data_IF_995311349210
#
_entry.id   IF_995311349210
#
_cell.length_a   1.000
_cell.length_b   1.000
_cell.length_c   1.000
_cell.angle_alpha   90.00
_cell.angle_beta   90.00
_cell.angle_gamma   90.00
#
_symmetry.space_group_name_H-M   'P 1'
#
loop_
_entity.id
_entity.type
_entity.pdbx_description
1 polymer ?
#
# COMPACT_ATOMS: atom_id res chain seq x y z
N UNK A 1 -15.26 15.42 7.76
CA UNK A 1 -14.95 15.31 6.50
C UNK A 1 -13.99 14.37 6.48
N UNK A 2 -13.17 13.24 6.11
CA UNK A 2 -11.72 12.81 6.54
C UNK A 2 -11.36 12.30 5.15
N UNK A 3 -9.94 13.06 5.07
CA UNK A 3 -9.56 12.15 3.45
C UNK A 3 -8.53 11.00 4.37
N UNK A 4 -8.49 9.84 3.70
CA UNK A 4 -7.96 8.32 4.14
C UNK A 4 -7.20 8.02 3.17
N UNK A 5 -6.02 7.46 3.09
CA UNK A 5 -5.09 6.83 1.95
C UNK A 5 -5.24 5.44 2.40
N UNK A 6 -5.44 4.96 1.17
CA UNK A 6 -5.44 3.34 0.96
C UNK A 6 -3.80 2.67 1.68
N UNK A 7 -3.10 3.25 1.27
CA UNK A 7 -1.57 2.32 1.73
C UNK A 7 -1.96 2.57 3.19
N UNK A 8 -2.39 3.41 3.95
CA UNK A 8 -2.70 3.01 5.51
C UNK A 8 -3.40 1.73 5.67
N UNK A 9 -4.75 1.37 5.60
CA UNK A 9 -5.03 0.46 5.95
C UNK A 9 -4.20 -0.85 6.02
N UNK A 10 -3.55 -1.26 4.73
CA UNK A 10 -2.50 -2.05 5.25
C UNK A 10 -1.18 -2.37 6.28
N UNK A 11 -1.44 -1.31 7.04
CA UNK A 11 -0.25 -1.18 7.69
C UNK A 11 -0.64 -0.26 8.88
N UNK A 12 -0.63 1.26 9.01
CA UNK A 12 -1.25 2.04 9.96
C UNK A 12 -2.16 1.63 10.99
N UNK A 13 -3.85 1.40 10.17
CA UNK A 13 -4.31 0.89 10.81
C UNK A 13 -4.48 -0.10 11.23
N UNK A 14 -4.27 -1.34 10.23
CA UNK A 14 -3.97 -2.54 11.39
C UNK A 14 -2.65 -2.97 12.36
N UNK A 15 -1.86 -2.21 12.41
CA UNK A 15 -0.91 -1.80 13.28
C UNK A 15 -1.23 -1.16 14.92
N UNK A 16 -2.35 0.14 14.81
CA UNK A 16 -2.60 1.01 15.98
C UNK A 16 -3.41 1.90 15.26
N UNK A 17 -4.78 1.65 16.07
CA UNK A 17 -5.96 2.35 15.78
C UNK A 17 -5.66 3.93 16.48
N UNK A 18 -5.02 3.96 17.72
CA UNK A 18 -4.98 5.42 18.16
C UNK A 18 -3.65 6.00 17.29
N UNK A 19 -2.88 5.14 16.78
CA UNK A 19 -1.78 6.10 15.97
C UNK A 19 -2.65 6.47 14.60
N UNK A 20 -3.24 5.40 13.94
CA UNK A 20 -4.10 5.81 12.72
C UNK A 20 -5.25 7.19 12.97
N UNK A 21 -5.52 7.20 14.30
CA UNK A 21 -6.66 8.25 14.72
C UNK A 21 -6.22 9.55 14.83
N UNK A 22 -4.69 9.57 15.52
CA UNK A 22 -4.22 10.70 15.46
C UNK A 22 -3.29 11.50 14.39
N UNK A 23 -3.24 10.16 13.34
CA UNK A 23 -2.84 10.74 11.93
C UNK A 23 -3.93 11.67 11.23
N UNK A 24 -5.00 11.01 11.05
CA UNK A 24 -6.12 11.57 10.57
C UNK A 24 -6.97 12.70 11.31
N UNK A 25 -7.22 12.73 12.35
CA UNK A 25 -7.73 13.58 13.35
C UNK A 25 -6.80 14.79 13.12
N UNK A 26 -5.80 15.01 13.93
CA UNK A 26 -4.97 15.83 14.23
C UNK A 26 -3.32 16.21 13.61
N UNK A 27 -3.19 15.29 12.59
CA UNK A 27 -2.00 15.22 11.30
C UNK A 27 -0.64 14.87 12.36
N UNK A 28 -0.71 14.10 13.17
CA UNK A 28 0.22 13.53 14.21
C UNK A 28 0.24 12.63 13.17
N UNK A 29 1.70 12.29 12.50
CA UNK A 29 2.62 11.39 11.90
C UNK A 29 3.30 10.20 12.76
N UNK A 30 3.73 8.85 12.47
CA UNK A 30 4.70 8.53 12.85
C UNK A 30 5.66 8.70 12.31
N UNK A 31 6.96 8.90 13.15
CA UNK A 31 8.31 9.06 12.25
C UNK A 31 8.29 7.99 11.36
N UNK A 32 9.20 8.68 10.09
CA UNK A 32 8.85 7.66 9.17
C UNK A 32 10.54 7.28 9.01
N UNK A 33 10.79 5.48 8.81
CA UNK A 33 11.87 5.08 8.67
C UNK A 33 12.34 5.12 7.00
N UNK A 34 13.49 6.11 6.82
CA UNK A 34 14.30 6.15 5.57
C UNK A 34 14.64 4.76 5.07
N UNK A 35 13.43 5.02 3.62
CA UNK A 35 13.75 3.73 2.79
C UNK A 35 14.79 3.51 2.02
N UNK A 36 16.14 2.73 2.10
CA UNK A 36 16.98 2.50 1.40
C UNK A 36 17.10 3.08 -0.29
N UNK A 37 17.52 3.81 -0.72
CA UNK A 37 17.16 4.68 -2.38
C UNK A 37 16.79 3.45 -3.31
N UNK A 38 17.85 2.66 -2.91
CA UNK A 38 17.64 1.06 -4.17
C UNK A 38 16.56 0.85 -4.17
N UNK A 39 15.57 0.53 -3.30
CA UNK A 39 14.03 0.17 -3.74
C UNK A 39 13.50 1.09 -4.41
N UNK A 40 13.42 2.36 -4.13
CA UNK A 40 13.13 3.56 -5.03
C UNK A 40 13.38 3.49 -6.32
N UNK A 41 14.84 3.34 -6.44
CA UNK A 41 15.14 3.66 -7.72
C UNK A 41 15.09 1.80 -8.30
N UNK A 42 15.07 1.13 -8.01
CA UNK A 42 14.14 0.03 -8.56
C UNK A 42 12.97 0.21 -8.97
N UNK A 43 11.81 0.65 -8.30
CA UNK A 43 10.32 1.11 -8.24
C UNK A 43 10.38 1.32 -9.46
N UNK A 44 10.84 2.79 -9.56
CA UNK A 44 10.89 4.17 -10.40
C UNK A 44 10.70 3.44 -11.97
N UNK A 45 11.96 2.59 -12.57
CA UNK A 45 12.95 2.05 -13.12
C UNK A 45 11.68 0.81 -14.03
N UNK A 46 11.27 0.05 -12.78
CA UNK A 46 9.90 -1.23 -13.09
C UNK A 46 8.79 0.03 -14.25
N UNK A 47 8.23 0.54 -12.69
CA UNK A 47 7.02 1.14 -13.48
C UNK A 47 7.79 1.87 -14.83
N UNK A 48 8.30 2.90 -15.01
CA UNK A 48 8.38 3.81 -16.00
C UNK A 48 8.54 2.64 -17.76
N UNK A 49 9.27 1.74 -17.19
CA UNK A 49 9.85 0.89 -18.68
C UNK A 49 8.61 0.00 -18.92
N UNK A 50 7.44 -0.04 -17.65
CA UNK A 50 6.13 -0.71 -18.26
C UNK A 50 5.01 0.24 -18.76
N UNK A 51 5.31 1.78 -18.67
CA UNK A 51 4.20 2.16 -19.28
C UNK A 51 4.10 2.30 -21.13
N UNK A 52 2.90 2.05 -21.45
CA UNK A 52 2.18 1.95 -23.18
C UNK A 52 2.68 0.59 -23.37
N UNK A 53 3.27 -0.78 -22.86
CA UNK A 53 3.61 -1.99 -22.45
C UNK A 53 2.10 -2.77 -22.23
N UNK A 54 1.75 -4.05 -22.66
CA UNK A 54 1.40 -4.92 -22.74
C UNK A 54 1.52 -5.59 -21.52
N UNK A 55 1.58 -6.12 -20.48
CA UNK A 55 1.76 -6.77 -19.38
C UNK A 55 2.27 -8.42 -19.76
N UNK A 56 1.19 -9.13 -20.58
CA UNK A 56 1.73 -10.15 -21.05
C UNK A 56 2.86 -10.43 -21.77
N UNK A 57 3.45 -9.35 -22.50
CA UNK A 57 4.72 -9.50 -22.73
C UNK A 57 5.97 -9.84 -22.39
N UNK A 58 5.55 -9.51 -20.91
CA UNK A 58 6.80 -9.71 -19.33
C UNK A 58 7.07 -10.91 -18.92
N UNK A 59 5.82 -11.74 -18.61
CA UNK A 59 6.11 -13.05 -18.44
C UNK A 59 4.72 -13.60 -18.87
N UNK A 60 4.88 -15.34 -19.26
CA UNK A 60 3.45 -15.92 -19.41
C UNK A 60 2.98 -16.01 -18.31
N UNK A 61 1.61 -15.81 -18.32
CA UNK A 61 0.63 -15.78 -17.29
C UNK A 61 0.08 -14.82 -16.51
N UNK A 62 0.90 -13.75 -16.98
CA UNK A 62 0.34 -11.95 -16.47
C UNK A 62 -0.75 -11.74 -17.25
N UNK A 63 -1.70 -10.62 -16.53
CA UNK A 63 -2.37 -10.77 -17.53
C UNK A 63 -2.34 -9.27 -18.80
N UNK A 64 -3.36 -10.25 -19.32
CA UNK A 64 -3.38 -9.07 -20.41
C UNK A 64 -3.99 -7.72 -20.34
N UNK A 65 -3.43 -6.37 -20.45
CA UNK A 65 -3.50 -5.08 -20.06
C UNK A 65 -2.38 -4.28 -20.94
N UNK A 66 -2.85 -2.74 -21.73
CA UNK A 66 -1.87 -2.11 -21.67
C UNK A 66 -1.57 -1.21 -20.74
N UNK A 67 -0.53 -0.63 -20.11
CA UNK A 67 -0.31 0.26 -19.08
C UNK A 67 -0.43 1.65 -19.76
N UNK A 68 -1.52 2.59 -19.26
CA UNK A 68 -2.53 3.86 -19.76
C UNK A 68 -1.97 4.86 -18.83
N UNK A 69 -1.59 4.68 -17.32
CA UNK A 69 -1.05 5.45 -16.41
C UNK A 69 -0.20 4.38 -15.27
N UNK A 70 1.00 5.70 -14.68
CA UNK A 70 1.78 4.83 -13.72
C UNK A 70 1.70 6.17 -12.82
N UNK A 71 1.63 5.91 -11.48
CA UNK A 71 1.99 6.56 -10.29
C UNK A 71 0.76 7.83 -10.61
N UNK A 72 -0.59 7.19 -10.48
CA UNK A 72 -1.55 8.69 -10.84
C UNK A 72 -2.23 8.55 -9.27
N UNK A 73 -2.76 10.28 -9.34
CA UNK A 73 -3.37 10.24 -8.38
C UNK A 73 -5.19 9.88 -8.01
N UNK A 74 -5.72 9.48 -7.36
CA UNK A 74 -6.92 9.35 -7.32
C UNK A 74 -7.33 10.10 -6.07
N UNK A 75 -8.64 10.91 -6.19
CA UNK A 75 -9.52 11.82 -5.00
C UNK A 75 -11.22 10.98 -5.91
N UNK A 76 -11.86 10.55 -4.12
CA UNK A 76 -13.17 10.00 -4.69
C UNK A 76 -13.75 10.89 -4.43
N UNK A 77 -15.04 11.02 -4.48
CA UNK A 77 -16.39 11.39 -4.05
C UNK A 77 -16.29 10.86 -2.43
N UNK A 78 -17.33 11.72 -1.86
CA UNK A 78 -17.34 11.27 -0.05
C UNK A 78 -18.34 9.76 -0.69
N UNK A 79 -17.34 8.57 0.16
CA UNK A 79 -18.21 6.81 0.24
C UNK A 79 -19.35 6.96 1.15
N UNK A 80 -20.44 7.01 0.55
CA UNK A 80 -22.13 6.72 1.00
C UNK A 80 -22.42 6.25 2.32
N UNK A 81 -23.26 7.07 3.41
CA UNK A 81 -23.06 6.85 4.27
C UNK A 81 -21.96 6.80 5.38
N UNK A 82 -21.21 7.67 4.89
CA UNK A 82 -19.66 8.21 5.84
C UNK A 82 -19.39 9.51 5.65
N UNK A 83 -18.30 10.17 6.49
CA UNK A 83 -17.84 11.47 6.40
C UNK A 83 -16.50 11.32 5.21
N UNK A 84 -16.29 10.25 5.07
CA UNK A 84 -14.60 9.62 4.09
C UNK A 84 -15.00 10.05 3.31
N UNK A 85 -13.31 10.35 2.09
CA UNK A 85 -13.19 10.28 0.61
C UNK A 85 -12.03 9.19 0.36
N UNK A 86 -11.78 8.57 -0.66
CA UNK A 86 -10.03 8.03 -0.61
C UNK A 86 -9.66 9.07 -1.32
N UNK A 87 -8.27 9.17 -0.80
CA UNK A 87 -7.11 9.88 -1.71
C UNK A 87 -5.91 9.20 -2.07
N UNK A 88 -5.46 9.38 -2.90
CA UNK A 88 -3.52 8.62 -2.84
C UNK A 88 -3.48 8.60 -4.04
N UNK A 89 -1.89 7.72 -4.57
CA UNK A 89 -1.70 7.43 -5.53
C UNK A 89 -1.48 6.09 -6.00
N UNK A 90 -2.16 5.29 -7.10
CA UNK A 90 -1.66 4.10 -7.59
C UNK A 90 -0.48 4.07 -8.57
N UNK A 91 -0.33 2.89 -8.27
CA UNK A 91 1.00 2.44 -9.15
C UNK A 91 1.00 2.21 -10.59
N UNK A 92 -0.25 1.08 -11.11
CA UNK A 92 -0.85 1.07 -12.38
C UNK A 92 -1.99 1.07 -12.49
N UNK A 93 -2.21 1.80 -14.00
CA UNK A 93 -3.53 1.24 -14.36
C UNK A 93 -3.78 0.94 -15.62
N UNK A 94 -4.28 -0.36 -16.13
CA UNK A 94 -4.34 -0.89 -17.46
C UNK A 94 -5.54 -0.87 -18.09
N UNK A 95 -5.46 -0.36 -19.65
CA UNK A 95 -6.55 -0.42 -20.65
C UNK A 95 -6.24 -2.59 -20.79
N UNK A 96 -7.46 -2.78 -20.80
CA UNK A 96 -7.79 -4.43 -21.25
C UNK A 96 -8.56 -4.19 -22.76
N UNK A 97 -8.70 -5.04 -23.64
CA UNK A 97 -9.12 -5.02 -24.98
C UNK A 97 -10.43 -4.94 -24.91
N UNK A 98 -11.08 -5.62 -23.83
CA UNK A 98 -12.70 -5.22 -23.68
C UNK A 98 -12.65 -3.55 -23.31
N UNK A 99 -11.45 -2.52 -23.11
CA UNK A 99 -12.07 -1.43 -22.43
C UNK A 99 -12.49 -1.26 -21.34
N UNK A 100 -12.83 -2.68 -20.30
CA UNK A 100 -12.44 -2.11 -19.11
C UNK A 100 -10.76 -2.33 -18.38
N UNK A 101 -10.72 -1.96 -17.54
CA UNK A 101 -9.35 -1.58 -16.78
C UNK A 101 -8.91 -2.46 -15.42
N UNK A 102 -7.48 -2.72 -15.73
CA UNK A 102 -7.04 -3.58 -14.84
C UNK A 102 -5.96 -2.47 -13.86
N UNK A 103 -6.05 -3.00 -12.18
CA UNK A 103 -5.34 -1.84 -11.28
C UNK A 103 -4.33 -2.87 -10.85
N UNK A 104 -3.17 -2.29 -10.45
CA UNK A 104 -1.65 -3.52 -10.77
C UNK A 104 -1.17 -2.61 -9.20
N UNK A 105 -0.96 -3.12 -8.38
CA UNK A 105 0.11 -2.49 -7.44
C UNK A 105 1.50 -3.42 -7.06
N UNK A 106 2.32 -2.26 -7.52
CA UNK A 106 3.54 -3.40 -8.06
C UNK A 106 4.20 -3.34 -5.74
N UNK A 107 4.73 -4.50 -5.89
CA UNK A 107 5.80 -4.87 -5.10
C UNK A 107 7.20 -5.27 -5.31
N UNK A 108 8.38 -4.56 -4.57
CA UNK A 108 9.48 -5.35 -4.77
C UNK A 108 9.56 -6.78 -3.31
N UNK A 109 9.20 -7.44 -3.43
CA UNK A 109 9.38 -8.38 -1.94
C UNK A 109 8.96 -9.87 -2.36
N UNK A 110 9.18 -10.62 -1.58
CA UNK A 110 9.02 -11.95 -1.10
C UNK A 110 7.43 -12.20 -1.67
N UNK A 111 7.51 -12.94 -2.40
CA UNK A 111 5.84 -13.74 -3.17
C UNK A 111 5.13 -14.44 -2.00
N UNK A 112 3.81 -13.83 -1.36
CA UNK A 112 3.78 -15.15 -0.10
C UNK A 112 2.18 -14.60 -0.27
N UNK A 113 0.78 -15.79 -0.79
CA UNK A 113 -0.37 -15.70 -0.78
C UNK A 113 -1.11 -14.69 0.30
N UNK A 114 -0.59 -14.74 2.07
CA UNK A 114 -0.88 -13.44 3.01
C UNK A 114 -1.20 -12.66 2.25
N UNK A 115 -0.35 -11.84 1.16
CA UNK A 115 -0.16 -10.41 0.90
C UNK A 115 -1.96 -10.11 0.30
N UNK A 116 -2.50 -11.34 -0.37
CA UNK A 116 -3.68 -11.16 -0.88
C UNK A 116 -4.78 -10.51 -0.07
N UNK A 117 -5.08 -11.04 1.02
CA UNK A 117 -5.45 -10.52 2.24
C UNK A 117 -5.10 -9.14 2.75
N UNK A 118 -3.84 -8.86 3.38
CA UNK A 118 -2.92 -7.57 3.32
C UNK A 118 -3.71 -6.47 2.57
N UNK A 119 -3.53 -6.50 1.15
CA UNK A 119 -3.58 -5.63 0.54
C UNK A 119 -5.05 -5.43 -0.28
N UNK A 120 -6.16 -6.11 0.21
CA UNK A 120 -7.11 -6.57 -0.82
C UNK A 120 -8.15 -4.89 -0.23
N UNK A 121 -7.95 -4.88 0.99
CA UNK A 121 -8.97 -2.83 1.25
C UNK A 121 -8.14 -2.04 0.35
N UNK A 122 -6.90 -2.02 0.49
CA UNK A 122 -6.25 -0.93 -0.27
C UNK A 122 -6.83 -0.99 -1.68
N UNK A 123 -6.10 -1.88 -2.07
CA UNK A 123 -6.79 -2.02 -3.63
C UNK A 123 -8.28 -2.01 -3.76
N UNK A 124 -9.00 -2.17 -3.46
CA UNK A 124 -10.89 -2.14 -3.36
C UNK A 124 -11.01 -0.56 -3.33
N UNK A 125 -10.07 -0.11 -2.19
CA UNK A 125 -10.07 1.66 -1.87
C UNK A 125 -9.34 2.20 -3.09
N UNK A 126 -8.44 2.02 -4.07
CA UNK A 126 -8.17 2.69 -5.01
C UNK A 126 -9.21 2.46 -6.26
N UNK A 127 -9.67 0.80 -6.11
CA UNK A 127 -10.47 0.61 -7.35
C UNK A 127 -11.85 1.35 -7.28
N UNK A 128 -12.15 1.56 -6.15
CA UNK A 128 -13.82 2.31 -5.56
C UNK A 128 -13.32 4.36 -6.09
N UNK A 129 -11.68 4.23 -6.06
CA UNK A 129 -11.70 5.78 -5.86
C UNK A 129 -12.18 5.80 -7.59
N UNK A 130 -11.13 5.45 -8.34
CA UNK A 130 -11.09 5.26 -9.86
C UNK A 130 -12.42 5.18 -10.59
N UNK A 131 -13.55 4.64 -9.80
CA UNK A 131 -15.10 4.33 -10.44
C UNK A 131 -15.72 5.60 -9.94
N UNK A 132 -15.56 5.82 -8.82
CA UNK A 132 -16.14 7.57 -8.25
C UNK A 132 -15.05 8.65 -8.44
N UNK A 133 -14.83 9.02 -9.10
CA UNK A 133 -13.76 10.25 -8.98
C UNK A 133 -14.82 11.31 -8.82
N UNK A 134 -13.84 12.36 -7.67
CA UNK A 134 -14.09 13.54 -7.26
C UNK A 134 -14.76 14.39 -8.33
N UNK A 135 -13.13 14.15 -9.22
CA UNK A 135 -13.40 15.30 -10.98
C UNK A 135 -12.79 13.83 -12.11
N UNK A 136 -13.11 14.29 -13.16
CA UNK A 136 -12.63 13.59 -14.25
C UNK A 136 -13.50 12.09 -14.92
N UNK A 137 -12.84 11.48 -15.51
CA UNK A 137 -13.08 10.28 -15.81
C UNK A 137 -13.26 8.91 -14.72
N UNK A 138 -14.00 8.47 -14.92
CA UNK A 138 -14.56 7.33 -14.11
C UNK A 138 -14.11 5.91 -14.86
N UNK A 139 -13.69 5.29 -14.67
CA UNK A 139 -12.78 4.02 -14.55
C UNK A 139 -13.62 2.70 -14.08
N UNK A 140 -13.73 1.78 -15.45
CA UNK A 140 -14.60 0.19 -15.04
C UNK A 140 -13.57 -0.62 -14.63
N UNK A 141 -13.08 -0.75 -13.39
CA UNK A 141 -11.97 -1.68 -12.69
C UNK A 141 -12.90 -3.10 -12.78
N UNK A 142 -12.54 -3.90 -13.66
CA UNK A 142 -12.69 -5.35 -13.56
C UNK A 142 -11.50 -6.35 -12.80
N UNK A 143 -10.69 -6.09 -12.81
CA UNK A 143 -9.26 -6.84 -12.03
C UNK A 143 -8.51 -6.18 -11.07
N UNK A 144 -8.30 -6.74 -10.32
CA UNK A 144 -7.21 -6.08 -9.26
C UNK A 144 -6.40 -6.64 -9.02
N UNK A 145 -5.12 -6.63 -9.07
CA UNK A 145 -3.67 -7.58 -8.01
C UNK A 145 -2.82 -6.77 -8.07
N UNK A 146 -1.69 -7.72 -7.42
CA UNK A 146 -0.32 -7.11 -6.76
C UNK A 146 0.67 -7.59 -8.51
N UNK A 147 1.69 -6.75 -8.66
CA UNK A 147 2.81 -7.42 -9.76
C UNK A 147 4.11 -7.43 -8.36
N UNK A 148 4.27 -8.55 -8.32
CA UNK A 148 5.70 -8.92 -7.16
C UNK A 148 6.65 -9.12 -7.76
N UNK A 149 7.74 -8.48 -7.98
CA UNK A 149 9.13 -8.77 -8.24
C UNK A 149 9.90 -8.91 -6.93
N UNK A 150 10.68 -10.20 -7.06
CA UNK A 150 11.78 -10.78 -5.72
C UNK A 150 12.88 -10.76 -6.49
N UNK A 151 14.18 -10.90 -5.80
CA UNK A 151 15.43 -10.89 -6.49
C UNK A 151 15.47 -12.70 -6.58
N UNK A 152 15.47 -13.82 -7.26
CA UNK A 152 15.85 -14.90 -7.83
C UNK A 152 17.39 -15.13 -7.60
N UNK A 153 18.20 -14.80 -8.66
CA UNK A 153 19.35 -15.26 -8.74
C UNK A 153 20.14 -13.57 -9.08
N UNK A 154 21.66 -13.75 -9.15
CA UNK A 154 22.52 -12.54 -9.50
C UNK A 154 23.23 -13.26 -10.59
N UNK A 155 23.64 -13.10 -11.71
CA UNK A 155 24.52 -13.37 -13.12
C UNK A 155 25.43 -11.68 -13.25
N UNK A 156 26.63 -12.53 -13.16
CA UNK A 156 27.76 -11.61 -13.91
C UNK A 156 27.94 -11.79 -15.59
N UNK A 157 28.01 -10.71 -16.25
CA UNK A 157 28.38 -10.69 -17.75
C UNK A 157 29.22 -8.92 -17.72
N UNK A 158 30.05 -9.78 -18.90
CA UNK A 158 30.61 -8.34 -19.31
C UNK A 158 30.90 -7.29 -18.14
N UNK A 159 31.50 -7.78 -16.78
CA UNK A 159 31.64 -6.69 -16.06
C UNK A 159 30.95 -5.66 -15.27
N UNK A 160 29.81 -6.41 -15.45
CA UNK A 160 28.36 -6.09 -14.69
C UNK A 160 27.63 -7.17 -14.06
N UNK A 161 26.94 -6.78 -12.55
CA UNK A 161 26.00 -8.09 -11.60
C UNK A 161 24.54 -7.41 -12.26
N UNK A 162 23.88 -8.60 -13.08
CA UNK A 162 22.82 -8.89 -13.45
C UNK A 162 21.77 -9.47 -12.39
N UNK A 163 20.29 -8.86 -11.39
CA UNK A 163 19.93 -9.03 -10.65
C UNK A 163 18.70 -9.71 -11.16
N UNK A 164 18.35 -10.58 -11.67
CA UNK A 164 17.04 -11.43 -12.26
C UNK A 164 15.70 -11.17 -10.81
N UNK A 165 14.56 -10.58 -11.46
CA UNK A 165 13.85 -10.35 -11.00
C UNK A 165 12.21 -11.04 -11.62
N UNK A 166 12.18 -12.26 -11.61
CA UNK A 166 10.86 -12.40 -12.28
C UNK A 166 9.65 -11.78 -11.65
N UNK A 167 8.67 -11.67 -12.73
CA UNK A 167 7.71 -11.18 -12.26
C UNK A 167 6.32 -12.55 -12.05
N UNK A 168 5.78 -11.98 -10.58
CA UNK A 168 4.81 -12.85 -10.22
C UNK A 168 3.16 -12.09 -9.63
N UNK A 169 2.21 -12.53 -10.56
CA UNK A 169 1.46 -11.99 -10.22
C UNK A 169 0.04 -13.03 -9.28
N UNK A 170 -0.18 -11.91 -8.33
CA UNK A 170 -1.16 -12.17 -7.41
C UNK A 170 -2.62 -11.48 -7.71
N UNK A 171 -3.39 -12.04 -7.69
CA UNK A 171 -4.96 -11.39 -8.25
C UNK A 171 -5.50 -11.87 -6.75
N UNK A 172 -6.46 -10.38 -6.98
CA UNK A 172 -6.88 -9.60 -5.17
C UNK A 172 -8.52 -9.54 -5.50
N UNK A 173 -9.41 -10.52 -4.74
CA UNK A 173 -10.07 -10.44 -5.32
C UNK A 173 -11.30 -8.98 -5.14
N UNK A 174 -11.84 -8.73 -6.07
CA UNK A 174 -12.93 -7.53 -6.09
C UNK A 174 -14.21 -7.72 -4.95
N UNK A 175 -13.69 -6.68 -3.80
CA UNK A 175 -14.67 -6.83 -2.30
C UNK A 175 -15.42 -5.53 -1.98
N UNK A 176 -16.27 -4.97 -3.20
CA UNK A 176 -16.93 -3.65 -3.24
C UNK A 176 -17.76 -3.53 -1.37
N UNK A 177 -18.35 -4.56 -1.04
CA UNK A 177 -19.20 -4.77 0.01
C UNK A 177 -18.56 -4.72 1.41
N UNK A 178 -17.47 -5.33 1.14
CA UNK A 178 -16.31 -5.55 2.44
C UNK A 178 -15.99 -4.28 2.78
N UNK A 179 -15.09 -3.80 1.36
CA UNK A 179 -14.33 -2.16 1.37
C UNK A 179 -15.78 -0.99 1.88
N UNK A 180 -16.85 -1.28 1.50
CA UNK A 180 -17.40 -0.02 2.31
C UNK A 180 -17.88 -0.35 3.63
N UNK A 181 -18.23 -1.78 3.86
CA UNK A 181 -18.05 -2.04 5.42
C UNK A 181 -16.81 -1.41 6.32
N UNK A 182 -15.94 -1.53 5.67
CA UNK A 182 -14.56 -1.27 6.52
C UNK A 182 -14.54 -0.14 6.89
N UNK A 183 -15.05 0.62 5.45
CA UNK A 183 -14.57 2.18 5.67
C UNK A 183 -15.91 3.10 6.80
N UNK A 184 -16.91 2.45 7.02
CA UNK A 184 -17.72 2.33 8.03
C UNK A 184 -17.32 2.45 9.17
N UNK A 185 -16.37 1.37 9.14
CA UNK A 185 -15.67 1.18 11.12
C UNK A 185 -14.78 2.21 11.12
N UNK A 186 -14.14 2.39 9.87
CA UNK A 186 -12.81 3.58 9.72
C UNK A 186 -13.86 5.01 10.33
N UNK A 187 -14.78 5.23 10.01
CA UNK A 187 -15.99 6.47 10.21
C UNK A 187 -16.08 6.38 11.67
N UNK A 188 -16.50 5.36 12.30
CA UNK A 188 -17.01 5.19 13.53
C UNK A 188 -16.04 5.07 14.69
N UNK A 189 -14.74 4.74 14.20
CA UNK A 189 -13.68 4.91 14.87
C UNK A 189 -13.15 6.20 15.21
N UNK A 190 -13.22 6.92 14.06
CA UNK A 190 -13.18 8.84 13.76
C UNK A 190 -14.29 9.55 14.38
N UNK A 191 -15.33 9.29 14.41
CA UNK A 191 -16.04 9.83 15.21
C UNK A 191 -16.62 9.45 16.64
N UNK A 192 -15.95 8.66 16.97
CA UNK A 192 -15.66 7.89 18.33
C UNK A 192 -14.89 8.64 19.69
N UNK A 193 -14.71 7.96 20.37
CA UNK A 193 -13.65 8.72 21.47
C UNK A 193 -12.29 8.31 21.09
N UNK A 194 -11.28 9.02 21.94
CA UNK A 194 -9.74 8.16 21.20
C UNK A 194 -9.71 6.78 21.87
N UNK A 195 -9.37 5.91 20.47
CA UNK A 195 -8.71 4.83 20.80
C UNK A 195 -7.81 4.33 21.50
N UNK A 196 -7.62 3.07 22.18
CA UNK A 196 -6.69 2.92 23.33
C UNK A 196 -5.12 2.76 22.39
N UNK A 197 -4.07 2.65 22.64
CA UNK A 197 -2.45 2.47 22.21
C UNK A 197 -2.81 0.61 22.02
N UNK A 198 -2.18 0.19 20.65
CA UNK A 198 -1.41 -1.01 20.44
C UNK A 198 -0.69 -1.68 21.72
N UNK A 199 -0.55 -2.54 21.92
CA UNK A 199 0.19 -3.38 22.68
C UNK A 199 1.76 -3.43 22.21
N UNK A 200 1.53 -3.83 20.65
CA UNK A 200 2.33 -4.00 20.08
C UNK A 200 2.95 -2.60 19.03
N UNK A 201 2.44 -1.91 19.33
CA UNK A 201 3.03 -0.56 18.57
C UNK A 201 4.47 -0.21 19.02
N UNK A 202 5.22 -0.20 18.20
CA UNK A 202 6.70 0.16 18.46
C UNK A 202 6.17 1.96 19.11
N UNK A 203 5.53 2.37 17.99
CA UNK A 203 5.87 4.28 17.92
C UNK A 203 4.99 4.60 19.97
N UNK A 204 3.67 3.68 19.79
CA UNK A 204 3.44 3.97 21.32
C UNK A 204 4.24 3.28 22.66
N UNK A 205 5.04 2.13 22.52
CA UNK A 205 5.78 1.97 23.14
C UNK A 205 7.10 2.76 23.46
N UNK A 206 7.51 3.21 22.25
CA UNK A 206 8.55 4.62 21.94
C UNK A 206 8.56 5.68 23.28
N UNK A 207 7.01 6.47 22.80
CA UNK A 207 7.03 7.48 23.38
C UNK A 207 6.69 7.64 24.77
N UNK A 208 6.47 6.15 25.54
CA UNK A 208 6.78 6.45 27.19
C UNK A 208 7.58 6.33 27.93
N UNK A 209 8.99 5.65 26.53
CA UNK A 209 10.33 5.68 27.13
C UNK A 209 10.82 6.85 28.13
N UNK A 210 10.29 7.89 27.64
CA UNK A 210 10.94 9.70 28.32
C UNK A 210 9.84 9.47 29.78
N UNK A 211 8.97 8.84 29.79
CA UNK A 211 7.97 9.04 31.16
C UNK A 211 8.56 7.94 32.29
N UNK A 212 9.40 6.61 31.83
CA UNK A 212 9.63 5.73 32.39
C UNK A 212 10.90 6.09 32.58
N UNK A 213 11.86 6.66 32.22
CA UNK A 213 13.60 6.59 32.11
C UNK A 213 14.04 6.83 33.50
N UNK A 214 13.55 7.51 34.47
CA UNK A 214 13.31 7.75 35.97
C UNK A 214 13.14 6.35 36.26
N UNK A 215 12.76 4.60 36.03
CA UNK A 215 12.83 4.23 36.78
C UNK A 215 13.61 2.77 35.97
N UNK A 216 14.46 3.30 34.81
CA UNK A 216 15.17 2.22 34.10
C UNK A 216 16.35 2.27 34.91
N UNK A 217 16.49 0.84 35.62
CA UNK A 217 17.82 0.98 35.87
C UNK A 217 18.73 0.59 35.28
N UNK A 218 20.05 1.53 35.55
CA UNK A 218 21.42 0.88 34.91
C UNK A 218 21.99 -0.21 34.40
N UNK A 219 21.34 -1.07 33.90
CA UNK A 219 21.86 -2.38 33.06
C UNK A 219 23.04 -1.77 31.97
N UNK A 220 24.27 -2.59 32.02
CA UNK A 220 25.15 -2.88 31.13
C UNK A 220 24.49 -3.08 29.86
N UNK A 221 24.79 -2.46 28.72
CA UNK A 221 24.41 -2.41 27.66
C UNK A 221 25.01 -3.76 27.03
N UNK A 222 23.74 -5.00 26.99
CA UNK A 222 24.68 -6.10 26.22
C UNK A 222 24.97 -5.41 25.29
N UNK A 223 26.34 -6.31 24.64
CA UNK A 223 27.09 -5.82 23.29
C UNK A 223 26.74 -6.97 22.43
N UNK A 224 25.89 -7.57 22.30
CA UNK A 224 24.90 -7.68 21.19
C UNK A 224 24.15 -6.67 20.12
N UNK A 225 24.70 -6.73 18.93
CA UNK A 225 23.80 -5.92 18.29
C UNK A 225 23.49 -7.33 17.26
N UNK A 226 22.61 -8.48 17.02
CA UNK A 226 22.76 -8.84 15.72
C UNK A 226 22.53 -7.78 14.57
N UNK A 227 23.32 -8.11 13.76
CA UNK A 227 23.31 -8.03 12.37
C UNK A 227 22.24 -8.91 10.98
#
# INVERSE_FOLDING_TARGET
MYKLSPSDFAYLYEECKLCYYLKIKHGIYQPSMPMPGVFSAINTRLQSTLVGKDLSILAKGLPEGKVIAQEGWVDSKIIPETESYIKGKFDLLLERPDKTHLLVDLKISQPHDDKIEKYKTQLNAYKYALENPKEGRAYKITKIGLLIFYPENVSFKEGEALVHFPPKWLEVPLDQDGFIKFIREIDKLLAGEVPSESKTCKWCQYRHVGETLSHLKEEPAQDEIPF
#
